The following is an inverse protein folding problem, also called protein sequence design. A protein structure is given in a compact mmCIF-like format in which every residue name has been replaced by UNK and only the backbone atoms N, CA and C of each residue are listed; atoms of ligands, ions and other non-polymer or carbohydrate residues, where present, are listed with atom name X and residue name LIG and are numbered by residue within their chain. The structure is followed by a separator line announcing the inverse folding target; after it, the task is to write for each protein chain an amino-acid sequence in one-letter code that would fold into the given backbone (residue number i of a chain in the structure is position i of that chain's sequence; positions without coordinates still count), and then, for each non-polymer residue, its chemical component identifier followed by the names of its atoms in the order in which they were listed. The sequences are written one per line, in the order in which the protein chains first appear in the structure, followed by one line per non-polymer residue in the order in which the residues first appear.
data_IF_998697829814
#
_entry.id   IF_998697829814
#
_cell.length_a   1.000
_cell.length_b   1.000
_cell.length_c   1.000
_cell.angle_alpha   90.00
_cell.angle_beta   90.00
_cell.angle_gamma   90.00
#
_symmetry.space_group_name_H-M   'P 1'
#
loop_
_entity.id
_entity.type
_entity.pdbx_description
1 polymer ?
#
# COMPACT_ATOMS: atom_id res chain seq x y z
N UNK A 1 8.10 -47.31 -35.06
CA UNK A 1 8.04 -46.06 -35.13
C UNK A 1 6.94 -45.13 -34.32
N UNK A 2 7.15 -44.75 -33.40
CA UNK A 2 5.71 -44.47 -31.94
C UNK A 2 4.82 -43.42 -33.28
N UNK A 3 3.66 -43.33 -33.45
CA UNK A 3 2.82 -42.60 -33.83
C UNK A 3 2.74 -41.72 -32.76
N UNK A 4 3.24 -40.59 -32.80
CA UNK A 4 2.97 -39.25 -31.85
C UNK A 4 1.64 -38.91 -32.19
N UNK A 5 1.42 -38.94 -30.61
CA UNK A 5 -0.64 -38.53 -30.75
C UNK A 5 -0.50 -37.69 -30.97
N UNK A 6 -1.58 -36.97 -32.08
CA UNK A 6 -1.85 -35.39 -32.60
C UNK A 6 -2.72 -34.38 -31.02
N UNK A 7 -3.10 -35.55 -30.21
CA UNK A 7 -4.25 -34.95 -29.70
C UNK A 7 -3.17 -34.51 -28.16
N UNK A 8 -2.07 -34.69 -27.49
CA UNK A 8 -1.20 -34.48 -26.66
C UNK A 8 -1.24 -32.63 -26.87
N UNK A 9 -0.69 -31.71 -27.71
CA UNK A 9 -0.80 -30.31 -28.02
C UNK A 9 -1.67 -29.78 -27.97
N UNK A 10 -2.89 -30.40 -28.11
CA UNK A 10 -4.21 -29.51 -28.19
C UNK A 10 -5.23 -29.35 -27.09
N UNK A 11 -4.52 -30.40 -26.11
CA UNK A 11 -5.14 -30.76 -24.35
C UNK A 11 -4.00 -29.80 -23.83
N UNK A 12 -2.66 -29.75 -23.89
CA UNK A 12 -2.15 -28.25 -23.63
C UNK A 12 -2.25 -27.58 -23.65
N UNK A 13 -2.62 -26.81 -24.74
CA UNK A 13 -3.06 -25.72 -25.21
C UNK A 13 -4.31 -25.40 -24.44
N UNK A 14 -5.52 -26.24 -24.54
CA UNK A 14 -6.91 -26.15 -24.01
C UNK A 14 -6.63 -26.37 -22.41
N UNK A 15 -5.98 -26.68 -21.89
CA UNK A 15 -5.39 -26.65 -20.52
C UNK A 15 -4.96 -25.46 -20.10
N UNK A 16 -3.79 -24.68 -20.71
CA UNK A 16 -3.17 -23.19 -20.52
C UNK A 16 -4.38 -22.29 -20.96
N UNK A 17 -5.08 -22.27 -22.09
CA UNK A 17 -6.20 -21.43 -22.15
C UNK A 17 -7.34 -21.34 -21.13
N UNK A 18 -7.79 -22.73 -20.27
CA UNK A 18 -8.56 -22.80 -19.23
C UNK A 18 -7.87 -21.98 -18.20
N UNK A 19 -6.53 -22.15 -18.09
CA UNK A 19 -6.01 -21.77 -16.94
C UNK A 19 -5.87 -20.32 -16.73
N UNK A 20 -5.59 -19.66 -18.08
CA UNK A 20 -5.05 -18.15 -18.04
C UNK A 20 -6.62 -17.32 -17.79
N UNK A 21 -7.95 -18.29 -18.79
CA UNK A 21 -9.28 -17.60 -17.98
C UNK A 21 -9.24 -17.34 -16.83
N UNK A 22 -9.17 -18.48 -15.95
CA UNK A 22 -9.45 -18.34 -14.79
C UNK A 22 -8.79 -17.86 -13.81
N UNK A 23 -7.45 -17.72 -14.26
CA UNK A 23 -6.56 -16.94 -13.85
C UNK A 23 -7.06 -15.15 -14.22
N UNK A 24 -7.58 -14.93 -15.15
CA UNK A 24 -7.79 -13.51 -15.58
C UNK A 24 -9.50 -13.37 -14.63
N UNK A 25 -10.25 -14.48 -14.46
CA UNK A 25 -11.41 -14.09 -13.81
C UNK A 25 -11.21 -13.84 -12.63
N UNK A 26 -10.55 -14.51 -11.70
CA UNK A 26 -9.76 -14.41 -10.33
C UNK A 26 -9.00 -12.77 -9.82
N UNK A 27 -8.28 -12.18 -11.02
CA UNK A 27 -7.93 -11.12 -11.08
C UNK A 27 -8.88 -10.06 -11.05
N UNK A 28 -10.10 -10.11 -11.59
CA UNK A 28 -11.12 -9.74 -11.64
C UNK A 28 -11.80 -9.37 -10.70
N UNK A 29 -12.32 -10.40 -10.15
CA UNK A 29 -13.25 -11.03 -8.88
C UNK A 29 -12.47 -10.60 -7.21
N UNK A 30 -11.55 -10.61 -7.46
CA UNK A 30 -10.52 -9.91 -6.59
C UNK A 30 -10.03 -8.47 -6.30
N UNK A 31 -10.30 -7.74 -7.67
CA UNK A 31 -9.73 -6.35 -7.76
C UNK A 31 -8.67 -5.85 -7.59
N UNK A 32 -7.75 -6.99 -7.72
CA UNK A 32 -6.14 -7.17 -7.26
C UNK A 32 -5.52 -5.65 -8.49
N UNK A 33 -6.49 -5.59 -9.81
CA UNK A 33 -5.93 -3.98 -10.36
C UNK A 33 -5.93 -3.20 -9.82
N UNK A 34 -7.18 -3.43 -8.90
CA UNK A 34 -7.10 -1.62 -8.37
C UNK A 34 -6.11 -1.30 -7.40
N UNK A 35 -5.65 -2.30 -6.64
CA UNK A 35 -4.13 -2.28 -5.61
C UNK A 35 -3.10 -1.81 -6.66
N UNK A 36 -3.21 -1.31 -8.29
CA UNK A 36 -1.98 -0.16 -8.83
C UNK A 36 -2.58 0.87 -8.52
N UNK A 37 -3.76 1.35 -8.70
CA UNK A 37 -4.70 2.86 -8.85
C UNK A 37 -3.58 3.38 -7.52
N UNK A 38 -3.36 4.69 -7.51
CA UNK A 38 -3.03 5.72 -6.62
C UNK A 38 -4.20 6.06 -5.78
N UNK A 39 -5.18 5.88 -6.09
CA UNK A 39 -7.32 6.03 -5.23
C UNK A 39 -6.99 5.57 -4.37
N UNK A 40 -7.06 6.57 -2.97
CA UNK A 40 -8.06 6.14 -1.57
C UNK A 40 -8.58 5.11 -1.74
N UNK A 41 -9.65 4.71 -2.42
CA UNK A 41 -10.80 3.86 -2.81
C UNK A 41 -10.02 2.03 -3.09
N UNK A 42 -8.64 2.33 -3.45
CA UNK A 42 -8.21 1.12 -3.57
C UNK A 42 -7.90 0.42 -2.31
N UNK A 43 -7.75 0.99 -0.99
CA UNK A 43 -7.80 0.33 0.32
C UNK A 43 -8.72 -0.36 1.01
N UNK A 44 -9.95 0.54 0.62
CA UNK A 44 -11.08 -0.38 1.30
C UNK A 44 -11.86 -1.93 0.18
N UNK A 45 -10.48 -2.24 -0.37
CA UNK A 45 -11.07 -3.62 -1.23
C UNK A 45 -11.05 -4.82 0.26
N UNK A 46 -9.88 -4.09 1.04
CA UNK A 46 -9.80 -5.34 2.12
C UNK A 46 -11.12 -4.28 3.50
N UNK A 47 -11.85 -4.46 4.04
CA UNK A 47 -13.07 -4.77 4.70
C UNK A 47 -12.78 -4.16 6.23
N UNK A 48 -11.29 -4.15 6.72
CA UNK A 48 -10.58 -3.88 7.78
C UNK A 48 -10.45 -2.43 7.91
N UNK A 49 -9.97 -2.16 6.15
CA UNK A 49 -9.69 -0.82 6.22
C UNK A 49 -10.40 0.38 6.15
N UNK A 50 -12.05 -0.29 6.21
CA UNK A 50 -13.08 0.60 5.80
C UNK A 50 -12.97 1.68 7.06
N UNK A 51 -12.98 0.97 8.53
CA UNK A 51 -12.56 2.40 9.31
C UNK A 51 -11.53 3.20 9.27
N UNK A 52 -10.35 2.78 9.06
CA UNK A 52 -8.94 3.94 8.82
C UNK A 52 -9.52 4.57 7.81
N UNK A 53 -10.27 4.38 6.72
CA UNK A 53 -10.91 4.83 5.50
C UNK A 53 -11.84 6.39 6.04
N UNK A 54 -12.70 5.81 6.92
CA UNK A 54 -13.76 6.74 7.34
C UNK A 54 -13.26 7.74 8.08
N UNK A 55 -11.87 7.14 9.27
CA UNK A 55 -11.12 8.38 9.75
C UNK A 55 -10.66 9.54 8.81
N UNK A 56 -9.99 8.98 7.97
CA UNK A 56 -9.58 9.61 6.67
C UNK A 56 -9.74 10.85 6.31
N UNK A 57 -11.28 10.16 5.53
CA UNK A 57 -12.60 11.35 4.99
C UNK A 57 -12.85 11.97 5.97
N UNK A 58 -12.83 12.02 7.17
CA UNK A 58 -12.88 12.94 8.30
C UNK A 58 -12.15 13.86 8.44
N UNK A 59 -10.69 13.53 8.04
CA UNK A 59 -9.53 14.37 8.28
C UNK A 59 -9.48 15.57 7.71
N UNK A 60 -8.70 16.55 7.70
CA UNK A 60 -8.11 17.95 7.38
C UNK A 60 -7.44 17.27 6.14
N UNK A 61 -6.78 16.15 6.22
CA UNK A 61 -6.25 15.45 4.91
C UNK A 61 -6.52 15.17 3.77
N UNK A 62 -7.88 14.90 3.48
CA UNK A 62 -8.82 14.51 2.27
C UNK A 62 -8.81 14.81 1.25
N UNK A 63 -8.71 16.62 1.28
CA UNK A 63 -8.89 17.41 0.26
C UNK A 63 -7.41 17.18 -0.64
N UNK A 64 -6.30 17.17 0.23
CA UNK A 64 -4.97 17.28 -0.45
C UNK A 64 -3.65 15.96 -0.22
N UNK A 65 -4.63 14.97 0.09
CA UNK A 65 -3.99 13.43 0.45
C UNK A 65 -4.58 12.25 0.16
N UNK A 66 -3.50 11.35 -0.51
CA UNK A 66 -4.48 9.93 -0.49
C UNK A 66 -3.86 8.84 0.46
N UNK A 67 -4.17 7.93 0.55
CA UNK A 67 -3.73 7.23 1.53
C UNK A 67 -2.13 6.70 1.06
N UNK A 68 -1.23 6.70 0.18
CA UNK A 68 -0.23 6.64 -0.62
C UNK A 68 0.63 7.87 -0.44
N UNK A 69 0.36 8.87 -0.18
CA UNK A 69 1.22 9.73 0.15
C UNK A 69 2.03 10.15 1.38
N UNK A 70 1.17 9.48 2.21
CA UNK A 70 1.65 9.44 3.65
C UNK A 70 2.24 7.93 3.88
N UNK A 71 1.76 6.80 3.42
CA UNK A 71 2.43 5.25 3.67
C UNK A 71 3.08 4.58 2.98
N UNK A 72 3.09 5.36 1.17
CA UNK A 72 4.68 5.00 0.46
C UNK A 72 5.64 5.82 0.53
N UNK A 73 6.89 5.66 0.03
CA UNK A 73 8.19 6.44 -0.09
C UNK A 73 7.73 7.64 -1.00
N UNK A 74 8.10 8.64 -1.33
CA UNK A 74 8.07 9.42 -2.05
C UNK A 74 9.65 9.80 -2.50
N UNK A 75 10.60 8.88 -2.56
CA UNK A 75 11.97 8.95 -2.60
C UNK A 75 12.50 8.65 -3.99
N UNK A 76 11.43 7.80 -4.44
CA UNK A 76 11.86 7.63 -6.17
C UNK A 76 10.37 6.37 -6.45
N UNK A 77 10.85 6.47 -7.83
CA UNK A 77 9.63 5.68 -8.48
C UNK A 77 10.30 4.06 -8.15
N UNK A 78 11.15 3.62 -7.83
CA UNK A 78 11.59 2.25 -7.90
C UNK A 78 11.16 2.21 -6.18
N UNK A 79 11.64 2.81 -5.51
CA UNK A 79 11.27 2.40 -3.89
C UNK A 79 10.01 2.56 -3.35
N UNK A 80 9.18 3.50 -4.32
CA UNK A 80 7.29 3.45 -3.80
C UNK A 80 6.88 2.43 -4.62
N UNK A 81 7.07 1.17 -5.67
CA UNK A 81 7.06 0.44 -6.31
C UNK A 81 7.02 -0.93 -5.60
N UNK A 82 8.78 -0.88 -4.71
CA UNK A 82 9.25 -1.86 -4.37
C UNK A 82 7.98 -1.98 -2.60
N UNK A 83 7.92 -0.63 -2.30
CA UNK A 83 7.36 -0.70 -0.74
C UNK A 83 5.75 -0.91 -0.73
N UNK A 84 4.93 -0.63 -2.11
CA UNK A 84 3.88 -0.85 -2.27
C UNK A 84 3.67 -2.74 -2.60
N UNK A 85 4.78 -3.15 -3.32
CA UNK A 85 4.06 -4.68 -3.54
C UNK A 85 5.02 -5.41 -2.40
N UNK A 86 5.71 -4.91 -1.18
CA UNK A 86 6.06 -5.38 0.45
C UNK A 86 4.78 -5.25 0.72
N UNK A 87 4.29 -3.88 0.87
CA UNK A 87 3.27 -4.31 1.96
C UNK A 87 1.79 -4.71 1.58
N UNK A 88 2.06 -4.74 -0.27
CA UNK A 88 0.42 -5.27 -0.66
C UNK A 88 0.68 -6.57 -0.15
N UNK A 89 2.09 -7.14 -0.34
CA UNK A 89 1.80 -8.70 0.08
C UNK A 89 2.05 -9.05 1.16
N UNK A 90 2.05 -8.30 2.50
CA UNK A 90 1.76 -8.42 3.67
C UNK A 90 0.02 -8.04 4.17
N UNK A 91 -0.31 -7.15 3.22
CA UNK A 91 -1.88 -7.11 3.63
C UNK A 91 -2.38 -8.04 3.03
N UNK A 92 -2.06 -8.65 1.94
CA UNK A 92 -2.96 -10.16 1.00
C UNK A 92 -2.39 -11.14 1.95
N UNK A 93 -1.31 -11.44 2.79
CA UNK A 93 -0.96 -12.68 2.87
C UNK A 93 -2.11 -12.70 4.55
N UNK A 94 -1.56 -11.70 5.26
CA UNK A 94 -2.50 -11.35 6.87
C UNK A 94 -3.87 -11.54 6.70
N UNK A 95 -4.52 -11.04 5.58
CA UNK A 95 -6.20 -11.27 4.84
C UNK A 95 -6.48 -12.49 4.60
N UNK A 96 -5.58 -13.48 3.99
CA UNK A 96 -5.73 -14.57 3.64
C UNK A 96 -5.60 -15.53 4.86
N UNK A 97 -4.82 -15.40 5.26
CA UNK A 97 -4.69 -16.15 6.60
C UNK A 97 -5.22 -15.82 8.17
N UNK A 98 -6.27 -14.62 7.68
CA UNK A 98 -6.72 -13.94 9.14
C UNK A 98 -5.97 -13.54 10.11
N UNK A 99 -4.45 -13.19 9.75
CA UNK A 99 -3.59 -13.18 10.61
C UNK A 99 -3.23 -11.58 11.05
N UNK A 100 -4.60 -11.19 11.44
CA UNK A 100 -4.45 -9.44 11.88
C UNK A 100 -5.09 -9.11 12.93
N UNK A 101 -4.88 -8.38 14.29
CA UNK A 101 -5.64 -8.48 14.81
C UNK A 101 -6.96 -6.98 15.11
N UNK A 102 -8.08 -7.02 15.94
CA UNK A 102 -8.50 -5.86 15.93
C UNK A 102 -8.24 -4.89 15.75
N UNK A 103 -7.23 -3.69 16.62
CA UNK A 103 -6.46 -3.14 16.05
C UNK A 103 -5.22 -3.40 15.41
N UNK A 104 -5.51 -2.30 14.46
CA UNK A 104 -4.44 -2.21 13.23
C UNK A 104 -3.11 -1.67 13.55
N UNK A 105 -1.91 -1.73 13.46
CA UNK A 105 -1.05 -1.42 13.40
C UNK A 105 0.02 -1.30 12.30
N UNK A 106 0.66 0.26 12.32
CA UNK A 106 1.66 0.41 11.42
C UNK A 106 2.78 -0.24 11.87
N UNK A 107 3.53 -0.89 11.06
CA UNK A 107 5.16 -1.45 10.95
C UNK A 107 5.99 -0.58 11.42
N UNK A 108 7.05 -0.69 12.13
CA UNK A 108 8.15 0.27 12.63
C UNK A 108 8.76 0.86 11.04
N UNK A 109 9.20 0.12 10.22
CA UNK A 109 9.31 0.26 8.90
C UNK A 109 8.41 1.42 8.39
N UNK A 110 6.85 0.99 8.21
CA UNK A 110 5.98 2.00 7.51
C UNK A 110 5.80 3.46 8.76
N UNK A 111 6.05 3.55 9.97
CA UNK A 111 6.00 4.43 10.64
C UNK A 111 7.14 5.81 10.27
N UNK A 112 8.06 4.92 10.00
CA UNK A 112 9.65 5.86 10.11
C UNK A 112 8.78 6.51 8.57
N UNK A 113 8.37 5.74 7.27
CA UNK A 113 7.97 6.67 6.26
C UNK A 113 6.69 7.34 6.17
N UNK A 114 5.69 7.29 7.01
CA UNK A 114 4.85 8.24 7.22
C UNK A 114 6.03 9.55 7.79
N UNK A 115 6.42 9.07 9.08
CA UNK A 115 6.59 10.26 9.51
C UNK A 115 7.59 11.26 8.91
N UNK A 116 8.78 10.74 8.00
CA UNK A 116 9.57 11.07 6.54
C UNK A 116 8.28 12.12 5.82
N UNK A 117 7.30 11.80 5.67
CA UNK A 117 5.90 12.12 4.24
C UNK A 117 5.52 13.39 5.07
N UNK A 118 5.27 12.91 6.60
CA UNK A 118 5.03 14.44 7.52
C UNK A 118 5.40 15.45 7.13
N UNK A 119 7.02 15.25 7.63
CA UNK A 119 8.13 16.45 7.15
C UNK A 119 8.19 16.89 6.11
N UNK A 120 7.78 16.16 4.92
CA UNK A 120 8.07 16.48 3.61
C UNK A 120 7.22 17.24 3.42
N UNK A 121 5.95 17.46 4.22
CA UNK A 121 4.70 18.43 3.11
C UNK A 121 4.61 20.00 4.49
N UNK A 122 5.36 19.46 5.74
CA UNK A 122 4.94 20.07 6.73
C UNK A 122 6.36 21.11 7.31
N UNK A 123 7.41 20.82 6.07
CA UNK A 123 8.77 21.04 6.38
C UNK A 123 9.03 22.56 7.00
N UNK A 124 8.18 23.62 6.81
CA UNK A 124 8.35 25.27 7.28
C UNK A 124 7.70 24.99 8.50
N UNK A 125 6.86 24.34 8.87
CA UNK A 125 6.19 24.38 10.73
C UNK A 125 7.54 23.79 11.62
N UNK A 126 7.76 21.93 10.94
CA UNK A 126 8.91 21.50 11.60
C UNK A 126 9.96 22.63 12.16
N UNK A 127 10.64 23.18 10.89
CA UNK A 127 11.77 23.41 11.18
C UNK A 127 11.59 25.28 12.12
N UNK A 128 10.44 25.81 11.93
CA UNK A 128 9.85 27.09 13.20
C UNK A 128 10.21 26.29 14.55
N UNK A 129 9.41 24.78 14.75
CA UNK A 129 9.24 24.49 15.97
C UNK A 129 10.89 23.84 16.50
N UNK A 130 11.54 23.85 15.48
CA UNK A 130 13.22 23.35 15.85
C UNK A 130 13.53 24.61 16.24
N UNK A 131 13.61 25.63 15.42
CA UNK A 131 14.29 26.75 15.44
C UNK A 131 13.83 27.69 16.88
N UNK A 132 12.40 27.50 17.29
CA UNK A 132 11.74 28.17 18.48
C UNK A 132 12.48 27.46 19.69
N UNK A 133 12.46 25.77 19.67
CA UNK A 133 12.98 24.87 20.19
C UNK A 133 14.48 25.19 21.00
N UNK A 134 15.15 25.91 20.20
CA UNK A 134 16.47 26.31 19.98
C UNK A 134 16.94 27.49 20.91
N UNK A 135 16.07 28.38 20.64
CA UNK A 135 16.07 29.55 21.47
C UNK A 135 15.32 29.51 23.05
N UNK A 136 14.30 28.57 23.08
CA UNK A 136 13.75 28.32 24.09
C UNK A 136 14.92 27.78 25.29
N UNK A 137 15.71 26.62 24.66
CA UNK A 137 16.59 26.39 25.20
C UNK A 137 17.77 27.34 26.00
N UNK A 138 18.01 27.87 24.50
CA UNK A 138 19.48 29.37 25.13
C UNK A 138 18.85 30.21 25.86
N UNK A 139 17.60 30.49 26.10
CA UNK A 139 17.46 31.26 26.97
C UNK A 139 17.50 31.15 28.98
N UNK A 140 16.91 29.67 28.54
CA UNK A 140 16.97 29.19 29.86
C UNK A 140 18.42 29.01 30.50
N UNK A 141 19.23 28.84 29.91
CA UNK A 141 21.25 29.06 30.50
C UNK A 141 21.56 30.06 30.27
N UNK A 142 21.01 31.21 30.07
CA UNK A 142 21.52 33.03 30.08
C UNK A 142 20.49 33.75 31.23
#
# INVERSE_FOLDING_TARGET
MKKKSTIMPWIAMCSVAVALLVFLNLMRETKMLTLLSHESEACIVCHPMNTLYATWQHSSHRNGTVCIDCHLPNDGFVNKWMAKARDGMRHSTAMTLRNYGMNLHVTDDAAGRIQANCIRCHESAVSQMLDNSALYIFNLFV
#
